data_IF_374664043660
#
_entry.id   IF_374664043660
#
_cell.length_a   1.000
_cell.length_b   1.000
_cell.length_c   1.000
_cell.angle_alpha   90.00
_cell.angle_beta   90.00
_cell.angle_gamma   90.00
#
_symmetry.space_group_name_H-M   'P 1'
#
loop_
_entity.id
_entity.type
_entity.pdbx_description
1 polymer ?
#
# COMPACT_ATOMS: atom_id res chain seq x y z
N UNK A 1 -40.92 12.08 -44.48
CA UNK A 1 -39.95 12.91 -43.72
C UNK A 1 -39.68 13.76 -42.82
N UNK A 2 -39.77 13.18 -41.87
CA UNK A 2 -39.68 14.50 -40.47
C UNK A 2 -38.32 14.46 -39.80
N UNK A 3 -37.43 15.40 -39.88
CA UNK A 3 -36.51 15.49 -39.38
C UNK A 3 -36.01 15.77 -37.59
N UNK A 4 -35.66 14.92 -36.74
CA UNK A 4 -36.26 15.09 -35.21
C UNK A 4 -34.68 16.05 -34.90
N UNK A 5 -34.44 16.99 -34.86
CA UNK A 5 -33.29 17.95 -34.17
C UNK A 5 -33.20 17.64 -32.63
N UNK A 6 -31.96 16.73 -32.14
CA UNK A 6 -31.70 16.57 -30.83
C UNK A 6 -30.59 17.88 -30.63
N UNK A 7 -31.14 18.42 -29.62
CA UNK A 7 -30.45 19.64 -28.64
C UNK A 7 -29.69 19.15 -28.10
N UNK A 8 -28.38 19.04 -27.82
CA UNK A 8 -27.55 19.55 -26.54
C UNK A 8 -27.46 20.15 -25.61
N UNK A 9 -27.67 20.22 -24.31
CA UNK A 9 -28.06 21.11 -23.74
C UNK A 9 -26.51 20.76 -23.39
N UNK A 10 -25.48 21.57 -23.56
CA UNK A 10 -24.11 22.04 -22.66
C UNK A 10 -24.25 23.00 -21.80
N UNK A 11 -24.43 21.98 -20.43
CA UNK A 11 -24.63 23.03 -19.11
C UNK A 11 -22.98 23.73 -18.61
N UNK A 12 -23.05 25.09 -18.46
CA UNK A 12 -21.96 25.71 -18.86
C UNK A 12 -22.29 25.96 -17.05
N UNK A 13 -20.97 25.34 -16.00
CA UNK A 13 -21.10 26.19 -14.83
C UNK A 13 -20.58 27.41 -14.71
N UNK A 14 -20.98 28.32 -13.98
CA UNK A 14 -20.61 29.28 -13.80
C UNK A 14 -19.86 29.05 -12.41
N UNK A 15 -18.74 29.61 -12.23
CA UNK A 15 -17.63 29.69 -11.03
C UNK A 15 -18.27 31.10 -10.81
N UNK A 16 -19.65 31.21 -9.89
CA UNK A 16 -19.51 32.43 -9.20
C UNK A 16 -18.42 32.76 -8.28
N UNK A 17 -17.24 33.80 -8.29
CA UNK A 17 -16.02 34.00 -7.07
C UNK A 17 -16.79 34.75 -5.77
N UNK A 18 -17.09 34.03 -4.92
CA UNK A 18 -17.28 35.00 -3.58
C UNK A 18 -16.44 35.65 -3.51
N UNK A 19 -17.44 36.85 -3.36
CA UNK A 19 -16.24 38.38 -2.53
C UNK A 19 -16.09 38.79 -1.44
N UNK A 20 -14.78 38.49 -0.57
CA UNK A 20 -14.53 38.82 0.79
C UNK A 20 -15.28 39.67 1.65
N UNK A 21 -15.94 39.36 2.27
CA UNK A 21 -16.42 40.15 3.62
C UNK A 21 -16.24 39.67 4.83
N UNK A 22 -15.05 40.86 4.92
CA UNK A 22 -14.75 40.32 6.20
C UNK A 22 -15.74 40.77 7.71
N UNK A 23 -15.37 40.02 8.66
CA UNK A 23 -16.00 40.56 9.96
C UNK A 23 -17.09 39.29 9.85
N UNK A 24 -16.66 38.30 11.19
CA UNK A 24 -17.48 37.72 12.27
C UNK A 24 -16.57 36.62 12.46
N UNK A 25 -16.08 36.35 13.66
CA UNK A 25 -15.02 35.31 14.52
C UNK A 25 -16.55 34.60 14.89
N UNK A 26 -17.04 33.71 13.44
CA UNK A 26 -17.90 32.51 13.98
C UNK A 26 -16.69 31.29 13.99
N UNK A 27 -16.93 30.55 14.68
CA UNK A 27 -15.99 29.13 14.79
C UNK A 27 -17.05 28.22 13.87
N UNK A 28 -16.92 27.46 12.72
CA UNK A 28 -17.59 26.70 11.75
C UNK A 28 -17.02 25.45 12.82
N UNK A 29 -18.32 24.57 13.36
CA UNK A 29 -17.76 23.85 14.27
C UNK A 29 -18.26 22.12 13.78
N UNK A 30 -18.06 22.41 12.38
CA UNK A 30 -18.19 21.07 11.11
C UNK A 30 -16.57 21.02 10.35
N UNK A 31 -15.87 22.23 10.83
CA UNK A 31 -14.65 21.89 9.85
C UNK A 31 -13.50 21.63 11.31
N UNK A 32 -12.93 19.71 11.36
CA UNK A 32 -11.96 19.96 12.08
C UNK A 32 -11.07 21.08 12.52
N UNK A 33 -10.43 20.98 13.60
CA UNK A 33 -9.39 22.36 14.08
C UNK A 33 -8.38 21.68 13.13
N UNK A 34 -7.83 22.74 12.74
CA UNK A 34 -6.67 22.16 11.73
C UNK A 34 -5.26 22.71 12.66
N UNK A 35 -4.36 21.95 13.36
CA UNK A 35 -3.57 22.36 13.99
C UNK A 35 -2.68 22.66 13.16
N UNK A 36 -2.10 23.77 13.05
CA UNK A 36 -0.96 24.12 12.71
C UNK A 36 0.58 23.80 13.83
N UNK A 37 0.15 22.75 14.89
CA UNK A 37 0.87 22.74 16.22
C UNK A 37 2.22 21.90 15.62
N UNK A 38 2.53 21.70 14.50
CA UNK A 38 3.78 20.96 14.07
C UNK A 38 5.49 21.69 14.22
N UNK A 39 5.56 22.09 15.40
CA UNK A 39 6.71 23.20 15.99
C UNK A 39 6.84 23.07 17.43
N UNK A 40 8.37 22.88 17.79
CA UNK A 40 8.60 22.62 19.16
C UNK A 40 9.31 21.70 19.15
N UNK A 41 10.31 21.36 20.17
CA UNK A 41 11.17 20.52 20.85
C UNK A 41 10.63 19.56 20.78
N UNK A 42 12.12 18.27 19.83
CA UNK A 42 11.21 16.54 19.87
C UNK A 42 11.06 16.14 20.94
N UNK A 43 9.95 15.33 21.32
CA UNK A 43 9.74 14.94 22.31
C UNK A 43 9.79 13.35 21.97
N UNK A 44 10.04 12.18 23.01
CA UNK A 44 10.14 11.05 22.92
C UNK A 44 8.95 10.62 23.72
N UNK A 45 8.06 9.15 23.52
CA UNK A 45 7.29 8.24 24.34
C UNK A 45 7.19 6.98 24.12
N UNK A 46 7.39 5.97 24.83
CA UNK A 46 7.67 4.55 24.58
C UNK A 46 6.58 4.19 25.16
N UNK A 47 5.92 2.94 24.83
CA UNK A 47 4.95 1.89 24.84
C UNK A 47 6.02 0.60 24.38
N UNK A 48 5.74 -0.25 25.73
CA UNK A 48 5.24 -1.64 25.70
C UNK A 48 4.10 -2.28 25.61
N UNK A 49 4.61 -3.68 25.15
CA UNK A 49 3.40 -4.62 25.30
C UNK A 49 3.58 -5.55 23.75
N UNK A 50 3.29 -6.50 24.03
CA UNK A 50 3.56 -8.03 22.65
C UNK A 50 2.61 -7.76 22.04
N UNK A 51 2.57 -7.38 20.35
CA UNK A 51 1.87 -7.49 19.33
C UNK A 51 2.38 -8.35 18.43
N UNK A 52 1.70 -8.57 16.82
CA UNK A 52 1.92 -9.80 15.89
C UNK A 52 1.52 -9.01 15.18
N UNK A 53 0.22 -7.73 14.97
CA UNK A 53 -0.31 -7.27 13.72
C UNK A 53 0.24 -5.94 13.89
N UNK A 54 0.58 -4.89 12.75
CA UNK A 54 0.94 -3.79 13.34
C UNK A 54 0.38 -3.04 12.32
N UNK A 55 -0.42 -1.90 12.55
CA UNK A 55 -1.22 -0.28 11.60
C UNK A 55 -0.89 0.43 12.10
N UNK A 56 -0.19 0.98 10.82
CA UNK A 56 0.52 2.48 10.72
C UNK A 56 -0.47 3.10 9.98
N UNK A 57 -1.37 4.71 9.91
CA UNK A 57 -1.97 5.57 9.23
C UNK A 57 -2.00 6.87 9.44
N UNK A 58 -2.32 7.76 8.92
CA UNK A 58 -2.69 9.15 9.06
C UNK A 58 -1.08 9.53 8.70
N UNK A 59 -0.64 9.28 7.64
CA UNK A 59 0.81 9.50 7.01
C UNK A 59 1.73 9.95 7.99
N UNK A 60 1.92 8.79 9.13
CA UNK A 60 2.72 8.67 9.68
C UNK A 60 3.84 7.65 9.62
N UNK A 61 5.34 7.98 9.73
CA UNK A 61 6.49 7.13 8.89
C UNK A 61 6.57 6.09 10.30
N UNK A 62 6.68 5.12 10.11
CA UNK A 62 7.21 3.97 10.84
C UNK A 62 8.18 3.17 10.35
N UNK A 63 9.35 3.04 11.41
CA UNK A 63 10.46 1.92 10.97
C UNK A 63 10.05 0.52 12.18
N UNK A 64 9.77 -0.47 10.69
CA UNK A 64 10.13 -1.39 12.27
C UNK A 64 11.50 -2.50 12.17
N UNK A 65 11.95 -2.54 13.39
CA UNK A 65 13.28 -3.02 14.07
C UNK A 65 13.28 -4.07 14.51
N UNK A 66 13.79 -5.47 14.12
CA UNK A 66 14.07 -6.68 14.99
C UNK A 66 14.65 -6.39 16.27
N UNK A 67 13.71 -7.04 17.47
CA UNK A 67 14.48 -6.99 18.73
C UNK A 67 13.56 -7.53 19.66
N UNK A 68 14.38 -8.21 20.62
CA UNK A 68 13.77 -9.69 21.21
C UNK A 68 12.74 -9.34 22.24
N UNK A 69 12.82 -7.70 22.84
CA UNK A 69 12.01 -6.72 23.37
C UNK A 69 10.76 -5.94 22.47
N UNK A 70 9.64 -6.21 22.46
CA UNK A 70 8.87 -5.17 22.09
C UNK A 70 8.33 -4.54 22.74
N UNK A 71 8.71 -3.20 21.94
CA UNK A 71 8.14 -1.80 22.13
C UNK A 71 7.53 -0.92 20.67
N UNK A 72 7.21 0.24 21.51
CA UNK A 72 7.27 1.31 20.57
C UNK A 72 7.94 2.84 20.70
N UNK A 73 8.61 2.90 20.12
CA UNK A 73 9.17 4.63 20.53
C UNK A 73 8.29 5.99 19.76
N UNK A 74 7.44 6.65 19.85
CA UNK A 74 7.05 8.03 19.04
C UNK A 74 7.68 9.00 19.41
N UNK A 75 8.33 9.19 18.01
CA UNK A 75 9.17 10.80 18.48
C UNK A 75 8.08 11.93 17.55
N UNK A 76 7.91 12.94 18.03
CA UNK A 76 7.15 14.42 17.59
C UNK A 76 7.41 15.66 18.15
N UNK A 77 6.89 16.27 17.81
CA UNK A 77 6.94 17.82 18.50
C UNK A 77 5.98 17.71 19.74
N UNK A 78 6.73 18.37 20.56
CA UNK A 78 6.18 18.72 22.21
C UNK A 78 4.73 18.96 22.18
N UNK A 79 4.24 19.92 21.04
CA UNK A 79 2.92 20.28 21.07
C UNK A 79 1.37 19.18 20.59
N UNK A 80 2.45 18.36 19.59
CA UNK A 80 1.30 17.11 19.37
C UNK A 80 1.55 15.61 19.49
N UNK A 81 2.72 15.12 20.02
CA UNK A 81 2.86 13.91 20.73
C UNK A 81 1.92 13.40 21.61
N UNK A 82 0.87 14.21 22.27
CA UNK A 82 -0.23 13.62 22.89
C UNK A 82 -1.02 13.76 22.21
N UNK A 83 -1.19 14.09 20.91
CA UNK A 83 -2.01 13.90 19.91
C UNK A 83 -2.08 11.75 19.03
N UNK A 84 -0.61 11.86 19.31
CA UNK A 84 -0.55 10.51 18.56
C UNK A 84 -0.67 9.81 19.38
N UNK A 85 -1.97 8.73 19.00
CA UNK A 85 -2.07 7.69 20.03
C UNK A 85 -1.67 6.15 19.57
N UNK A 86 -1.47 5.22 20.12
CA UNK A 86 -0.14 3.86 20.20
C UNK A 86 -1.39 2.97 21.16
N UNK A 87 -2.51 2.10 20.33
CA UNK A 87 -3.34 1.35 20.46
C UNK A 87 -3.06 0.03 20.28
N UNK A 88 -3.35 -0.60 21.63
CA UNK A 88 -2.54 -2.34 21.31
C UNK A 88 -3.99 -2.82 22.03
N UNK A 89 -4.65 -3.74 20.91
CA UNK A 89 -6.05 -4.72 21.22
C UNK A 89 -5.78 -6.08 20.80
N UNK A 90 -5.46 -7.12 21.92
CA UNK A 90 -5.52 -8.08 21.61
C UNK A 90 -4.43 -8.83 20.33
N UNK A 91 -3.16 -7.78 20.40
CA UNK A 91 -2.08 -8.16 19.77
C UNK A 91 -2.03 -7.11 18.18
N UNK A 92 -2.98 -6.59 18.49
CA UNK A 92 -2.99 -5.92 17.38
C UNK A 92 -2.42 -4.18 17.45
N UNK A 93 -1.49 -3.44 17.09
CA UNK A 93 -0.65 -2.42 17.67
C UNK A 93 -1.41 -1.42 16.52
N UNK A 94 -1.69 -0.62 16.83
CA UNK A 94 -2.38 0.61 16.16
C UNK A 94 -2.01 1.59 16.13
N UNK A 95 -1.36 2.11 15.59
CA UNK A 95 -0.53 3.84 15.55
C UNK A 95 -1.19 4.76 14.87
N UNK A 96 -1.72 6.20 15.19
CA UNK A 96 -2.51 6.77 14.59
C UNK A 96 -2.81 8.22 15.36
N UNK A 97 -3.57 9.17 15.32
CA UNK A 97 -3.68 10.37 15.43
C UNK A 97 -5.43 10.53 16.13
N UNK A 98 -5.11 11.28 17.19
CA UNK A 98 -6.78 11.09 17.72
C UNK A 98 -7.69 11.67 16.80
N UNK A 99 -9.08 11.11 16.78
CA UNK A 99 -10.29 11.31 16.16
C UNK A 99 -10.30 12.68 15.86
N UNK A 100 -10.11 13.50 14.64
CA UNK A 100 -10.78 15.03 14.54
C UNK A 100 -8.86 15.91 14.69
N UNK A 101 -7.96 15.12 14.57
CA UNK A 101 -7.02 16.23 14.89
C UNK A 101 -6.52 15.76 13.16
N UNK A 102 -6.26 16.77 12.20
CA UNK A 102 -5.63 16.90 11.34
C UNK A 102 -4.14 18.00 11.13
N UNK A 103 -2.73 17.25 10.94
CA UNK A 103 -1.45 17.44 11.05
C UNK A 103 -1.44 18.00 9.90
N UNK A 104 -0.75 19.36 9.70
CA UNK A 104 -0.43 19.89 8.19
C UNK A 104 0.71 19.16 7.47
N UNK A 105 1.61 19.07 8.29
CA UNK A 105 2.92 18.68 8.49
C UNK A 105 3.68 17.25 8.84
N UNK A 106 2.85 16.37 8.54
CA UNK A 106 3.68 14.95 9.25
C UNK A 106 4.74 14.74 9.38
N UNK A 107 5.74 15.46 8.42
CA UNK A 107 7.09 14.67 8.39
C UNK A 107 7.92 14.75 9.38
N UNK A 108 7.31 15.49 10.81
CA UNK A 108 8.09 15.25 12.09
C UNK A 108 7.32 14.08 13.13
N UNK A 109 6.66 13.55 12.58
CA UNK A 109 5.91 12.43 13.34
C UNK A 109 6.64 11.03 13.23
N UNK A 110 7.10 10.46 13.60
CA UNK A 110 7.74 9.01 13.68
C UNK A 110 7.69 8.09 14.35
N UNK A 111 7.26 6.81 14.34
CA UNK A 111 7.59 5.76 15.64
C UNK A 111 8.97 4.59 14.49
N UNK A 112 9.45 4.23 15.76
CA UNK A 112 10.36 3.18 15.75
C UNK A 112 9.64 2.02 16.39
N UNK A 113 9.03 1.01 15.66
CA UNK A 113 8.25 -0.18 16.40
C UNK A 113 9.60 -1.41 16.52
N UNK A 114 10.09 -2.18 17.45
CA UNK A 114 10.61 -3.18 17.77
C UNK A 114 10.15 -4.31 17.85
N UNK A 115 9.93 -5.04 17.19
CA UNK A 115 9.07 -6.36 16.76
C UNK A 115 9.98 -7.82 17.06
N UNK A 116 9.65 -8.46 17.72
CA UNK A 116 10.17 -10.21 17.58
C UNK A 116 9.73 -10.61 16.26
N UNK A 117 8.59 -10.58 15.97
CA UNK A 117 8.11 -10.97 14.50
C UNK A 117 6.57 -10.30 14.08
N UNK A 118 5.66 -10.29 13.27
CA UNK A 118 4.59 -10.36 12.69
C UNK A 118 3.91 -11.13 11.55
N UNK A 119 2.52 -11.25 11.91
CA UNK A 119 1.80 -11.78 10.89
C UNK A 119 0.82 -10.77 10.18
N UNK A 120 0.48 -9.73 10.48
CA UNK A 120 0.38 -8.65 10.10
C UNK A 120 0.99 -7.40 9.45
N UNK A 121 0.92 -6.96 8.18
CA UNK A 121 1.64 -5.61 8.25
C UNK A 121 0.33 -4.71 7.51
N UNK A 122 -0.16 -3.26 8.34
CA UNK A 122 -1.16 -2.81 7.47
C UNK A 122 -0.58 -1.30 7.35
N UNK A 123 -1.09 -0.54 6.49
CA UNK A 123 -0.63 1.08 6.40
C UNK A 123 -1.26 1.70 5.34
N UNK A 124 -2.54 2.38 5.61
CA UNK A 124 -3.10 3.10 5.00
C UNK A 124 -3.01 4.61 5.29
N UNK A 125 -4.03 5.40 4.27
CA UNK A 125 -4.08 7.07 4.79
C UNK A 125 -2.94 7.97 4.56
N UNK A 126 -2.05 7.67 3.52
CA UNK A 126 -0.78 8.45 3.21
C UNK A 126 0.54 7.64 4.53
N UNK A 127 0.20 6.85 4.97
CA UNK A 127 1.34 6.54 5.97
C UNK A 127 2.28 5.36 5.23
N UNK A 128 3.62 5.70 6.25
CA UNK A 128 4.76 5.08 5.52
C UNK A 128 5.40 4.09 6.79
N UNK A 129 5.34 2.53 6.15
CA UNK A 129 6.32 1.55 6.88
C UNK A 129 7.55 0.67 6.03
N UNK A 130 8.70 1.03 6.62
CA UNK A 130 10.08 0.38 6.60
C UNK A 130 10.32 -0.63 7.25
N UNK A 131 10.38 -2.04 6.75
CA UNK A 131 10.94 -2.35 7.59
C UNK A 131 12.27 -3.31 7.11
N UNK A 132 13.36 -2.80 8.60
CA UNK A 132 14.70 -2.71 8.19
C UNK A 132 15.12 -3.76 8.40
N UNK A 133 15.26 -4.83 8.84
CA UNK A 133 15.78 -5.82 9.15
C UNK A 133 14.96 -6.95 8.67
N UNK A 134 15.31 -8.05 8.94
CA UNK A 134 15.18 -9.16 8.03
C UNK A 134 14.50 -10.26 9.14
N UNK A 135 12.79 -10.56 8.55
CA UNK A 135 12.35 -11.42 9.33
C UNK A 135 11.70 -12.43 8.45
N UNK A 136 11.41 -13.93 9.14
CA UNK A 136 11.82 -14.79 8.58
C UNK A 136 10.34 -15.64 8.92
N UNK A 137 9.27 -15.48 8.78
CA UNK A 137 7.75 -15.91 9.48
C UNK A 137 7.39 -17.49 8.55
N UNK A 138 6.32 -18.04 8.95
CA UNK A 138 5.42 -18.92 8.62
C UNK A 138 4.47 -18.12 7.65
N UNK A 139 3.95 -17.07 7.81
CA UNK A 139 3.03 -16.48 7.00
C UNK A 139 2.97 -14.69 7.61
N UNK A 140 2.87 -14.25 6.66
CA UNK A 140 2.75 -12.74 6.55
C UNK A 140 1.80 -12.10 5.73
N UNK A 141 0.94 -11.48 6.16
CA UNK A 141 -0.14 -10.83 5.49
C UNK A 141 -0.15 -9.24 4.96
N UNK A 142 0.64 -8.50 4.06
CA UNK A 142 0.77 -7.05 4.02
C UNK A 142 -0.72 -6.43 3.44
N UNK A 143 -1.10 -5.56 4.33
CA UNK A 143 -1.95 -4.88 3.22
C UNK A 143 -1.94 -3.00 3.01
N UNK A 144 -1.62 -2.62 2.15
CA UNK A 144 -1.50 -0.96 1.52
C UNK A 144 -2.53 -0.30 0.94
N UNK A 145 -3.01 0.13 1.41
CA UNK A 145 -4.25 1.12 0.87
C UNK A 145 -3.99 2.91 1.15
N UNK A 146 -4.78 3.44 0.32
CA UNK A 146 -4.76 5.07 0.50
C UNK A 146 -3.80 6.06 0.21
N UNK A 147 -3.06 5.48 -0.65
CA UNK A 147 -1.75 6.46 -1.21
C UNK A 147 -0.69 5.98 0.12
N UNK A 148 -1.07 5.10 0.68
CA UNK A 148 0.25 4.27 1.71
C UNK A 148 1.36 3.79 1.40
N UNK A 149 2.45 3.74 2.29
CA UNK A 149 3.65 3.19 1.54
C UNK A 149 4.19 2.34 2.43
N UNK A 150 4.69 1.26 2.00
CA UNK A 150 5.31 -0.01 2.68
C UNK A 150 6.37 -0.27 1.58
N UNK A 151 7.86 -0.44 2.72
CA UNK A 151 8.95 -1.14 2.21
C UNK A 151 9.56 -2.00 2.80
N UNK A 152 10.56 -2.76 2.25
CA UNK A 152 11.65 -3.69 3.32
C UNK A 152 11.60 -5.29 2.46
N UNK A 153 12.19 -6.02 3.35
CA UNK A 153 12.58 -7.46 3.44
C UNK A 153 11.48 -7.73 3.92
N UNK A 154 11.11 -9.01 3.18
CA UNK A 154 9.54 -9.88 3.73
C UNK A 154 10.25 -11.35 3.57
N UNK A 155 10.46 -12.18 4.20
CA UNK A 155 10.67 -13.44 3.66
C UNK A 155 9.75 -14.45 5.15
N UNK A 156 8.86 -15.07 4.40
CA UNK A 156 7.34 -16.02 4.68
C UNK A 156 7.77 -17.24 3.60
N UNK A 157 7.13 -18.17 4.22
CA UNK A 157 6.51 -19.84 3.58
C UNK A 157 5.15 -19.27 2.79
N UNK A 158 4.15 -18.15 3.30
CA UNK A 158 3.47 -18.09 2.69
C UNK A 158 3.24 -16.20 3.31
N UNK A 159 3.56 -15.63 1.62
CA UNK A 159 3.38 -14.17 2.04
C UNK A 159 2.11 -13.70 0.83
N UNK A 160 1.24 -13.16 1.52
CA UNK A 160 -0.14 -12.37 1.02
C UNK A 160 -0.04 -11.05 0.80
N UNK A 161 0.16 -10.05 -0.29
CA UNK A 161 0.17 -8.68 -0.99
C UNK A 161 -1.28 -8.06 -1.47
N UNK A 162 -2.11 -7.55 -0.42
CA UNK A 162 -2.55 -6.48 -1.13
C UNK A 162 -2.86 -5.26 -1.12
N UNK A 163 -2.66 -4.29 -2.25
CA UNK A 163 -2.40 -3.28 -2.38
C UNK A 163 -3.78 -2.62 -3.40
N UNK A 164 -3.92 -1.29 -2.82
CA UNK A 164 -5.03 -0.30 -3.17
C UNK A 164 -5.16 0.46 -2.97
N UNK A 165 -5.95 1.60 -3.68
CA UNK A 165 -6.31 2.90 -3.62
C UNK A 165 -5.00 3.38 -4.31
N UNK A 166 -4.33 3.66 -4.30
CA UNK A 166 -3.07 4.04 -5.49
C UNK A 166 -1.98 4.29 -3.96
N UNK A 167 -1.78 2.93 -3.82
CA UNK A 167 -0.78 2.64 -2.67
C UNK A 167 0.43 2.38 -3.22
N UNK A 168 1.62 1.95 -2.68
CA UNK A 168 2.63 1.29 -3.21
C UNK A 168 3.21 0.06 -2.24
N UNK A 169 3.88 -1.30 -2.63
CA UNK A 169 4.52 -1.28 -1.75
C UNK A 169 5.53 -1.95 -2.86
N UNK A 170 6.87 -1.89 -2.17
CA UNK A 170 8.45 -1.93 -2.45
C UNK A 170 9.24 -3.05 -2.23
N UNK A 171 10.01 -4.22 -2.30
CA UNK A 171 10.51 -5.21 -1.29
C UNK A 171 11.17 -5.90 -1.78
N UNK A 172 12.27 -6.29 -1.28
CA UNK A 172 13.02 -7.68 -1.67
C UNK A 172 12.17 -8.89 -1.00
N UNK A 173 11.55 -9.86 -1.72
CA UNK A 173 10.92 -11.53 -1.00
C UNK A 173 11.68 -12.64 -0.93
N UNK A 174 11.07 -13.42 -0.11
CA UNK A 174 11.69 -14.81 -0.27
C UNK A 174 10.12 -15.53 0.03
N UNK A 175 9.78 -16.02 -0.66
CA UNK A 175 8.43 -17.39 -0.52
C UNK A 175 8.40 -18.71 -0.83
N UNK A 176 7.38 -19.42 -0.42
CA UNK A 176 6.91 -21.09 -0.97
C UNK A 176 6.01 -20.26 -1.58
N UNK A 177 5.04 -19.89 -1.17
CA UNK A 177 3.63 -19.34 -1.64
C UNK A 177 3.57 -17.94 -1.76
N UNK A 178 3.71 -17.13 -3.11
CA UNK A 178 3.36 -15.47 -2.94
C UNK A 178 2.17 -15.23 -3.55
N UNK A 179 0.95 -14.38 -3.09
CA UNK A 179 -0.09 -14.30 -3.60
C UNK A 179 0.18 -12.47 -3.72
N UNK A 180 -0.09 -11.80 -4.68
CA UNK A 180 -0.06 -10.35 -4.68
C UNK A 180 -1.25 -10.08 -5.23
N UNK A 181 -2.57 -9.07 -5.26
CA UNK A 181 -3.63 -8.55 -5.48
C UNK A 181 -3.51 -7.50 -5.64
N UNK A 182 -3.48 -6.34 -6.35
CA UNK A 182 -3.40 -5.02 -6.83
C UNK A 182 -4.36 -4.33 -7.56
N UNK A 183 -5.18 -3.00 -7.14
CA UNK A 183 -6.21 -2.95 -7.28
C UNK A 183 -6.11 -1.27 -7.54
N UNK A 184 -7.29 -0.33 -8.09
CA UNK A 184 -7.49 1.13 -7.73
C UNK A 184 -5.90 1.60 -8.35
N UNK A 185 -5.25 1.63 -8.97
CA UNK A 185 -3.97 2.19 -9.49
C UNK A 185 -3.24 2.01 -8.31
N UNK A 186 -2.78 1.12 -7.68
CA UNK A 186 -1.70 0.78 -7.18
C UNK A 186 -0.80 -0.04 -7.58
N UNK A 187 0.89 0.10 -7.08
CA UNK A 187 2.18 -0.32 -7.64
C UNK A 187 2.75 -1.19 -6.73
N UNK A 188 3.16 -2.05 -7.08
CA UNK A 188 3.90 -3.47 -6.76
C UNK A 188 4.77 -3.19 -7.11
N UNK A 189 6.10 -3.59 -6.57
CA UNK A 189 7.32 -4.30 -7.40
C UNK A 189 8.08 -4.17 -6.29
N UNK A 190 8.70 -5.48 -6.76
CA UNK A 190 9.37 -6.89 -5.89
C UNK A 190 10.91 -7.10 -6.63
N UNK A 191 11.28 -7.74 -5.76
CA UNK A 191 12.50 -8.59 -6.43
C UNK A 191 12.96 -9.86 -5.26
N UNK A 192 13.30 -10.83 -5.73
CA UNK A 192 13.68 -12.25 -5.17
C UNK A 192 13.19 -13.33 -5.69
N UNK A 193 12.94 -13.91 -4.90
CA UNK A 193 12.84 -15.77 -5.19
C UNK A 193 11.48 -15.97 -4.31
N UNK A 194 10.59 -17.18 -5.61
CA UNK A 194 9.40 -17.77 -4.87
C UNK A 194 9.29 -19.21 -5.89
N UNK A 195 8.63 -20.19 -5.18
CA UNK A 195 8.14 -21.38 -5.88
C UNK A 195 6.65 -21.42 -6.35
N UNK A 196 6.46 -20.96 -6.09
CA UNK A 196 4.69 -20.46 -6.43
C UNK A 196 4.21 -18.96 -6.38
N UNK A 197 3.76 -18.34 -7.28
CA UNK A 197 3.70 -16.85 -7.49
C UNK A 197 2.01 -16.95 -8.19
N UNK A 198 1.00 -16.19 -7.46
CA UNK A 198 -0.33 -15.71 -7.85
C UNK A 198 -0.30 -14.47 -7.74
N UNK A 199 -0.79 -14.05 -9.66
CA UNK A 199 -0.33 -12.28 -9.27
C UNK A 199 -1.30 -11.82 -10.15
N UNK A 200 -2.62 -11.02 -9.50
CA UNK A 200 -3.81 -10.22 -10.02
C UNK A 200 -3.79 -9.12 -9.73
N UNK A 201 -3.42 -8.55 -10.92
CA UNK A 201 -3.74 -6.74 -11.38
C UNK A 201 -5.04 -6.71 -11.82
N UNK A 202 -5.74 -5.71 -11.14
CA UNK A 202 -6.73 -4.71 -12.02
C UNK A 202 -6.86 -3.07 -11.92
N UNK A 203 -7.72 -2.84 -12.56
CA UNK A 203 -8.08 -1.02 -12.43
C UNK A 203 -6.88 -0.46 -12.71
N UNK A 204 -6.22 -0.31 -13.74
CA UNK A 204 -5.41 0.20 -13.87
C UNK A 204 -4.01 0.21 -13.19
N UNK A 205 -4.33 -0.74 -12.12
CA UNK A 205 -2.68 -1.33 -10.95
C UNK A 205 -1.71 -1.68 -11.81
N UNK A 206 -0.25 -1.80 -11.28
CA UNK A 206 0.83 -2.52 -12.07
C UNK A 206 1.45 -3.16 -10.67
N UNK A 207 2.13 -4.44 -11.48
CA UNK A 207 2.68 -5.58 -10.77
C UNK A 207 4.07 -5.36 -11.39
N UNK A 208 5.53 -5.24 -11.01
CA UNK A 208 6.57 -5.15 -12.10
C UNK A 208 7.64 -6.18 -10.73
N UNK A 209 7.43 -7.96 -11.24
CA UNK A 209 8.29 -8.31 -10.38
C UNK A 209 9.27 -9.05 -11.10
N UNK A 210 9.31 -8.22 -12.61
CA UNK A 210 10.59 -9.03 -13.66
C UNK A 210 12.08 -9.44 -12.53
N UNK A 211 12.31 -8.80 -11.51
CA UNK A 211 13.45 -9.34 -10.64
C UNK A 211 13.25 -10.16 -9.71
N UNK A 212 12.15 -11.27 -10.00
CA UNK A 212 11.78 -12.08 -8.84
C UNK A 212 11.97 -13.63 -9.80
N UNK A 213 12.50 -14.66 -9.64
CA UNK A 213 12.56 -15.67 -10.18
C UNK A 213 11.22 -16.87 -9.43
N UNK A 214 10.44 -17.07 -9.72
CA UNK A 214 9.31 -17.65 -9.74
C UNK A 214 9.07 -19.50 -10.51
N UNK A 215 9.10 -19.98 -9.89
CA UNK A 215 9.53 -21.44 -10.56
C UNK A 215 7.53 -21.69 -11.05
N UNK A 216 6.75 -21.38 -10.35
CA UNK A 216 5.19 -21.77 -10.76
C UNK A 216 4.82 -20.17 -11.03
N UNK A 217 4.12 -19.95 -12.14
CA UNK A 217 3.66 -18.17 -12.57
C UNK A 217 2.16 -18.29 -12.53
N UNK A 218 1.21 -18.22 -12.04
CA UNK A 218 -0.11 -17.65 -12.59
C UNK A 218 -0.21 -16.29 -12.46
N UNK A 219 -0.84 -15.60 -13.43
CA UNK A 219 -0.73 -13.90 -13.99
C UNK A 219 -2.01 -13.40 -14.16
N UNK A 220 -2.47 -12.91 -13.70
CA UNK A 220 -3.72 -12.74 -14.36
C UNK A 220 -3.78 -10.39 -14.35
N UNK A 221 -4.11 -10.44 -15.13
CA UNK A 221 -4.30 -8.42 -15.77
C UNK A 221 -5.92 -8.25 -16.28
N UNK A 222 -6.22 -7.07 -15.54
CA UNK A 222 -7.71 -6.76 -16.21
C UNK A 222 -7.98 -5.43 -16.32
N UNK A 223 -8.88 -4.91 -17.20
CA UNK A 223 -9.17 -3.34 -16.94
C UNK A 223 -7.90 -2.24 -16.89
N UNK A 224 -6.87 -2.73 -18.00
CA UNK A 224 -6.44 -1.90 -18.19
C UNK A 224 -4.60 -1.64 -17.35
N UNK A 225 -4.17 -2.84 -16.27
CA UNK A 225 -4.08 -3.74 -15.51
C UNK A 225 -2.81 -3.82 -16.20
N UNK A 226 -1.57 -4.18 -15.38
CA UNK A 226 -0.13 -4.79 -15.93
C UNK A 226 0.35 -5.70 -14.74
N UNK A 227 0.76 -6.67 -15.33
CA UNK A 227 1.76 -7.18 -14.77
C UNK A 227 3.16 -7.84 -15.10
N UNK A 228 3.93 -8.08 -14.77
CA UNK A 228 5.23 -8.25 -15.24
C UNK A 228 5.96 -9.16 -14.25
N UNK A 229 6.82 -10.74 -14.73
CA UNK A 229 7.04 -11.76 -13.99
C UNK A 229 8.44 -12.47 -14.05
N UNK A 230 9.10 -12.75 -13.61
CA UNK A 230 10.27 -13.65 -14.02
C UNK A 230 9.57 -15.21 -13.71
N UNK A 231 10.25 -15.92 -14.86
CA UNK A 231 9.76 -17.32 -14.68
C UNK A 231 10.30 -18.45 -14.58
N UNK A 232 10.92 -19.09 -14.42
CA UNK A 232 11.28 -20.41 -14.28
C UNK A 232 11.07 -21.73 -15.01
N UNK A 233 9.57 -22.12 -14.83
CA UNK A 233 9.42 -23.07 -15.45
C UNK A 233 7.93 -23.47 -15.97
N UNK A 234 7.29 -22.59 -14.81
CA UNK A 234 5.81 -22.96 -15.70
C UNK A 234 5.20 -21.66 -16.03
N UNK A 235 4.52 -20.89 -16.65
CA UNK A 235 3.87 -20.01 -17.03
C UNK A 235 2.49 -19.59 -17.40
N UNK A 236 1.31 -19.12 -16.56
CA UNK A 236 -0.06 -19.11 -17.04
C UNK A 236 -0.41 -17.61 -17.15
N UNK A 237 -0.60 -17.26 -18.43
CA UNK A 237 -1.05 -16.09 -18.55
C UNK A 237 -2.18 -15.65 -18.53
N UNK A 238 -3.14 -15.05 -17.99
CA UNK A 238 -4.58 -14.30 -18.25
C UNK A 238 -4.72 -12.55 -18.42
N UNK A 239 -5.01 -12.56 -20.05
CA UNK A 239 -5.27 -10.69 -19.92
C UNK A 239 -6.80 -10.70 -20.35
N UNK A 240 -7.41 -9.75 -20.09
CA UNK A 240 -8.42 -9.12 -20.32
C UNK A 240 -8.77 -7.64 -20.25
N UNK A 241 -9.81 -6.86 -21.19
CA UNK A 241 -10.20 -5.27 -20.86
C UNK A 241 -9.24 -4.69 -21.09
N UNK A 242 -8.23 -4.73 -21.82
CA UNK A 242 -6.48 -3.83 -22.51
C UNK A 242 -5.72 -4.42 -21.43
N UNK A 243 -6.11 -5.34 -20.48
CA UNK A 243 -4.77 -5.65 -19.28
C UNK A 243 -3.99 -6.68 -20.48
N UNK A 244 -1.91 -6.20 -19.54
CA UNK A 244 -0.86 -7.04 -20.07
C UNK A 244 -0.21 -7.68 -19.41
N UNK A 245 -0.16 -8.79 -19.43
CA UNK A 245 0.57 -9.93 -18.46
C UNK A 245 2.10 -10.23 -19.47
N UNK A 246 3.02 -10.22 -18.90
CA UNK A 246 4.13 -10.48 -19.15
C UNK A 246 5.37 -11.34 -18.53
N UNK A 247 5.44 -12.37 -19.21
CA UNK A 247 6.48 -13.17 -18.57
C UNK A 247 7.81 -12.70 -19.15
N UNK A 248 9.00 -13.42 -17.93
CA UNK A 248 10.26 -13.11 -18.48
C UNK A 248 11.05 -14.56 -17.91
N UNK A 249 11.60 -15.25 -18.73
CA UNK A 249 12.24 -15.95 -18.64
C UNK A 249 13.68 -16.02 -17.83
N UNK A 250 13.80 -16.97 -17.08
CA UNK A 250 14.93 -16.83 -15.91
C UNK A 250 15.29 -18.61 -16.09
N UNK A 251 15.11 -19.17 -16.76
CA UNK A 251 15.09 -20.48 -16.25
C UNK A 251 14.92 -21.27 -17.98
N UNK A 252 14.66 -22.50 -17.92
CA UNK A 252 13.88 -23.76 -18.82
C UNK A 252 12.61 -23.64 -18.40
N UNK A 253 11.46 -22.62 -19.11
CA UNK A 253 10.29 -22.14 -19.13
C UNK A 253 9.66 -23.81 -19.97
N UNK A 254 8.89 -24.50 -19.54
CA UNK A 254 8.55 -25.89 -19.97
C UNK A 254 6.93 -25.98 -20.63
N UNK A 255 6.40 -25.09 -19.45
CA UNK A 255 5.13 -25.09 -20.29
C UNK A 255 4.89 -23.62 -20.33
N UNK A 256 3.94 -23.11 -21.28
CA UNK A 256 3.39 -21.89 -21.51
C UNK A 256 1.83 -22.33 -22.13
N UNK A 257 0.81 -21.38 -20.72
CA UNK A 257 -0.66 -20.89 -21.30
C UNK A 257 -0.43 -19.81 -20.91
N UNK A 258 -1.26 -19.07 -22.45
CA UNK A 258 -1.85 -17.71 -22.73
C UNK A 258 -3.65 -18.15 -22.79
N UNK A 259 -3.81 -16.93 -22.24
CA UNK A 259 -5.84 -16.41 -22.20
C UNK A 259 -5.48 -14.65 -22.53
N UNK A 260 -6.09 -14.45 -23.55
CA UNK A 260 -6.11 -13.31 -23.82
C UNK A 260 -8.08 -12.65 -24.66
N UNK A 261 -8.54 -11.88 -23.99
CA UNK A 261 -10.05 -10.95 -24.40
C UNK A 261 -10.13 -9.95 -24.54
N UNK A 262 -10.65 -9.35 -25.15
CA UNK A 262 -11.41 -8.05 -25.04
C UNK A 262 -10.26 -7.13 -25.10
N UNK A 263 -8.99 -7.42 -25.66
CA UNK A 263 -7.65 -6.95 -26.24
C UNK A 263 -6.98 -6.64 -25.29
N UNK A 264 -7.13 -7.86 -24.37
CA UNK A 264 -5.84 -8.01 -23.64
C UNK A 264 -4.82 -8.66 -24.60
N UNK A 265 -3.32 -8.04 -23.44
CA UNK A 265 -2.23 -9.58 -23.97
C UNK A 265 -1.30 -10.13 -23.52
N UNK A 266 -1.04 -11.08 -23.89
CA UNK A 266 -0.07 -11.57 -22.91
C UNK A 266 1.51 -12.35 -23.79
N UNK A 267 2.64 -11.87 -23.16
CA UNK A 267 4.15 -11.85 -23.49
C UNK A 267 4.62 -13.00 -22.44
N UNK A 268 5.65 -13.88 -23.10
CA UNK A 268 6.42 -14.14 -22.81
C UNK A 268 7.98 -14.34 -23.58
N UNK A 269 8.98 -13.45 -22.74
CA UNK A 269 10.45 -13.49 -23.38
C UNK A 269 11.37 -14.40 -22.87
#
# INVERSE_FOLDING_TARGET
MKYTAILLLSGFVIFTSCKKNENKEGKSTWLPDVTNKDHGSLKQKEFKGDFNEIEVSQAIEAEIIKSDVERVVISAPANIIDEVLVDNSGGELHIHYKTGVRVMNTNNVKAKIYAKDFKKLEANSAAIIIVRDQFTQEKTDVEVSSAAHISGKLEANDLDIDAGSSATFKGQIWAVNLNIEASSAADVTISGKTKNANLTSSSGSGISAKDVVAENVKAEASSGASVEIGVSSKFEGHASSGGSVKGIKKGNVTTVTKEESSGGSVDIQ
#
